data_IF_899143019027
#
_entry.id   IF_899143019027
#
_cell.length_a   1.000
_cell.length_b   1.000
_cell.length_c   1.000
_cell.angle_alpha   90.00
_cell.angle_beta   90.00
_cell.angle_gamma   90.00
#
_symmetry.space_group_name_H-M   'P 1'
#
loop_
_entity.id
_entity.type
_entity.pdbx_description
1 polymer ?
#
# COMPACT_ATOMS: atom_id res chain seq x y z
N UNK A 1 15.86 -41.49 -22.56
CA UNK A 1 16.17 -41.23 -24.07
C UNK A 1 15.69 -39.88 -24.26
N UNK A 2 16.97 -39.31 -23.98
CA UNK A 2 16.71 -37.43 -24.19
C UNK A 2 16.69 -37.08 -25.91
N UNK A 3 15.49 -36.74 -26.02
CA UNK A 3 14.59 -35.28 -27.48
C UNK A 3 15.99 -34.47 -27.04
N UNK A 4 16.93 -34.29 -28.08
CA UNK A 4 16.95 -33.00 -28.01
C UNK A 4 16.08 -32.58 -29.18
N UNK A 5 15.35 -31.19 -28.32
CA UNK A 5 13.96 -30.81 -28.81
C UNK A 5 14.69 -29.26 -29.96
N UNK A 6 15.09 -29.88 -31.34
CA UNK A 6 15.74 -28.87 -32.62
C UNK A 6 14.43 -28.39 -33.34
N UNK A 7 13.08 -28.35 -32.75
CA UNK A 7 12.42 -28.25 -33.87
C UNK A 7 11.03 -27.64 -33.08
N UNK A 8 10.78 -26.31 -33.60
CA UNK A 8 9.68 -25.27 -33.21
C UNK A 8 8.01 -26.10 -33.08
N UNK A 9 7.91 -26.78 -34.09
CA UNK A 9 6.57 -27.69 -34.80
C UNK A 9 6.73 -28.88 -33.48
N UNK A 10 7.62 -29.26 -32.85
CA UNK A 10 7.76 -30.72 -32.19
C UNK A 10 6.98 -30.01 -30.68
N UNK A 11 7.56 -28.84 -30.44
CA UNK A 11 7.53 -28.31 -29.34
C UNK A 11 5.71 -27.73 -29.02
N UNK A 12 5.49 -27.76 -30.52
CA UNK A 12 4.02 -26.85 -30.20
C UNK A 12 3.20 -28.33 -30.03
N UNK A 13 3.28 -29.41 -30.72
CA UNK A 13 2.88 -30.93 -30.46
C UNK A 13 2.81 -31.24 -28.96
N UNK A 14 4.16 -30.85 -28.92
CA UNK A 14 4.08 -31.59 -26.79
C UNK A 14 3.32 -30.76 -26.10
N UNK A 15 3.43 -29.16 -26.57
CA UNK A 15 2.33 -28.23 -25.53
C UNK A 15 1.08 -28.80 -25.73
N UNK A 16 0.54 -29.18 -26.82
CA UNK A 16 -0.89 -29.56 -27.21
C UNK A 16 -1.24 -30.54 -26.85
N UNK A 17 -0.28 -32.05 -26.35
CA UNK A 17 -0.40 -33.35 -26.07
C UNK A 17 -0.93 -33.38 -24.21
N UNK A 18 0.41 -32.61 -23.55
CA UNK A 18 0.89 -32.55 -22.53
C UNK A 18 -0.26 -31.45 -21.30
N UNK A 19 -0.92 -30.72 -21.95
CA UNK A 19 -1.51 -29.43 -21.38
C UNK A 19 -2.96 -30.13 -20.77
N UNK A 20 -3.82 -31.44 -20.71
CA UNK A 20 -4.73 -31.41 -20.37
C UNK A 20 -4.71 -32.25 -19.46
N UNK A 21 -3.77 -32.99 -18.41
CA UNK A 21 -3.88 -33.29 -17.25
C UNK A 21 -2.90 -33.01 -16.38
N UNK A 22 -2.94 -33.34 -14.81
CA UNK A 22 -1.88 -33.02 -14.04
C UNK A 22 -0.62 -34.06 -13.90
N UNK A 23 -0.56 -34.72 -14.43
CA UNK A 23 0.83 -35.34 -14.37
C UNK A 23 1.26 -34.75 -15.35
N UNK A 24 0.84 -35.11 -16.78
CA UNK A 24 1.29 -34.74 -18.18
C UNK A 24 1.54 -33.09 -17.99
N UNK A 25 0.74 -32.28 -17.03
CA UNK A 25 1.13 -30.92 -17.19
C UNK A 25 2.91 -30.72 -16.62
N UNK A 26 3.16 -31.51 -15.63
CA UNK A 26 4.24 -31.64 -14.85
C UNK A 26 5.77 -32.42 -15.56
N UNK A 27 5.16 -32.99 -16.79
CA UNK A 27 6.53 -33.33 -17.40
C UNK A 27 6.58 -32.44 -18.50
N UNK A 28 5.51 -31.73 -19.11
CA UNK A 28 5.47 -30.41 -20.11
C UNK A 28 6.28 -29.72 -19.34
N UNK A 29 6.20 -29.18 -18.17
CA UNK A 29 7.29 -28.67 -17.24
C UNK A 29 8.48 -28.43 -17.38
N UNK A 30 8.85 -29.87 -17.23
CA UNK A 30 10.20 -30.67 -17.59
C UNK A 30 11.00 -30.44 -19.12
N UNK A 31 10.21 -30.54 -19.73
CA UNK A 31 10.65 -30.51 -20.96
C UNK A 31 10.74 -29.14 -21.48
N UNK A 32 10.00 -27.88 -21.23
CA UNK A 32 9.95 -26.69 -21.60
C UNK A 32 11.38 -25.55 -20.44
N UNK A 33 11.73 -26.29 -19.37
CA UNK A 33 12.80 -26.09 -18.88
C UNK A 33 14.06 -26.37 -19.23
N UNK A 34 14.08 -27.58 -19.85
CA UNK A 34 15.16 -27.93 -20.59
C UNK A 34 15.33 -27.77 -22.24
N UNK A 35 13.60 -26.83 -22.94
CA UNK A 35 14.11 -26.40 -24.47
C UNK A 35 14.18 -24.58 -23.69
N UNK A 36 14.54 -24.18 -22.34
CA UNK A 36 14.69 -22.79 -22.37
C UNK A 36 15.47 -21.71 -23.17
N UNK A 37 16.97 -22.68 -23.22
CA UNK A 37 17.84 -21.90 -24.24
C UNK A 37 17.62 -21.46 -25.87
N UNK A 38 17.10 -22.64 -26.03
CA UNK A 38 16.27 -23.12 -27.62
C UNK A 38 15.24 -21.42 -27.92
N UNK A 39 14.44 -21.37 -26.69
CA UNK A 39 13.66 -20.96 -26.88
C UNK A 39 13.58 -19.42 -27.43
N UNK A 40 14.88 -18.85 -26.21
CA UNK A 40 15.36 -17.71 -26.44
C UNK A 40 16.05 -17.46 -27.71
N UNK A 41 16.65 -18.52 -28.67
CA UNK A 41 17.43 -18.57 -29.97
C UNK A 41 16.55 -18.28 -30.81
N UNK A 42 15.39 -18.82 -30.66
CA UNK A 42 14.67 -19.10 -32.12
C UNK A 42 12.86 -17.79 -31.30
N UNK A 43 13.50 -16.74 -30.90
CA UNK A 43 12.35 -16.33 -29.87
C UNK A 43 11.54 -14.73 -31.39
N UNK A 44 12.65 -14.51 -32.28
CA UNK A 44 11.93 -14.00 -33.60
C UNK A 44 10.84 -14.71 -34.86
N UNK A 45 11.08 -16.12 -33.80
CA UNK A 45 9.78 -16.94 -34.98
C UNK A 45 8.79 -17.28 -34.35
N UNK A 46 8.63 -17.28 -32.75
CA UNK A 46 7.72 -17.96 -32.20
C UNK A 46 6.20 -17.12 -32.03
N UNK A 47 6.20 -15.97 -32.39
CA UNK A 47 4.93 -15.02 -32.44
C UNK A 47 4.39 -15.68 -33.67
N UNK A 48 4.20 -16.28 -34.70
CA UNK A 48 3.26 -17.15 -35.25
C UNK A 48 3.10 -18.35 -34.64
N UNK A 49 3.69 -18.89 -33.54
CA UNK A 49 3.51 -20.11 -33.05
C UNK A 49 2.19 -19.94 -32.16
N UNK A 50 1.78 -18.56 -31.24
CA UNK A 50 1.35 -19.01 -30.63
C UNK A 50 -0.06 -18.77 -30.78
N UNK A 51 -0.16 -18.51 -32.33
CA UNK A 51 -1.49 -18.48 -32.69
C UNK A 51 -2.30 -20.06 -33.06
N UNK A 52 -1.59 -21.44 -33.06
CA UNK A 52 -1.89 -22.35 -32.71
C UNK A 52 -1.97 -22.87 -31.12
N UNK A 53 -1.92 -22.14 -30.29
CA UNK A 53 -2.11 -22.51 -28.91
C UNK A 53 -3.19 -21.76 -28.09
N UNK A 54 -3.95 -22.21 -27.85
CA UNK A 54 -5.15 -21.54 -27.10
C UNK A 54 -4.43 -21.34 -25.67
N UNK A 55 -4.37 -19.69 -24.95
CA UNK A 55 -3.92 -19.27 -23.89
C UNK A 55 -4.36 -20.00 -22.58
N UNK A 56 -5.75 -20.39 -22.57
CA UNK A 56 -6.31 -21.69 -21.57
C UNK A 56 -5.95 -22.60 -20.93
N UNK A 57 -6.06 -22.88 -22.65
CA UNK A 57 -5.80 -24.60 -22.22
C UNK A 57 -3.96 -24.83 -22.47
N UNK A 58 -3.40 -24.10 -23.18
CA UNK A 58 -1.82 -24.46 -23.01
C UNK A 58 -1.14 -23.35 -22.34
N UNK A 59 -1.97 -22.70 -21.21
CA UNK A 59 -1.22 -21.55 -20.28
C UNK A 59 0.39 -21.34 -20.14
N UNK A 60 0.80 -22.60 -19.46
CA UNK A 60 2.23 -22.67 -19.60
C UNK A 60 3.22 -23.14 -20.62
N UNK A 61 2.85 -23.75 -21.72
CA UNK A 61 3.78 -23.96 -22.87
C UNK A 61 3.63 -22.08 -23.27
N UNK A 62 2.08 -21.35 -23.82
CA UNK A 62 1.80 -20.24 -23.85
C UNK A 62 2.94 -19.58 -22.67
N UNK A 63 2.90 -19.56 -22.01
CA UNK A 63 3.73 -18.47 -20.81
C UNK A 63 5.38 -18.65 -21.27
N UNK A 64 5.64 -19.50 -21.26
CA UNK A 64 7.30 -19.84 -22.09
C UNK A 64 7.65 -19.21 -23.16
N UNK A 65 6.54 -19.56 -24.16
CA UNK A 65 6.50 -18.76 -25.50
C UNK A 65 7.00 -17.64 -25.21
N UNK A 66 5.63 -16.57 -24.83
CA UNK A 66 5.52 -15.36 -24.41
C UNK A 66 6.80 -14.86 -23.85
N UNK A 67 7.31 -15.28 -22.70
CA UNK A 67 8.62 -14.48 -22.12
C UNK A 67 9.89 -14.90 -22.75
N UNK A 68 10.16 -15.76 -23.65
CA UNK A 68 11.31 -15.69 -24.87
C UNK A 68 11.19 -14.95 -25.88
N UNK A 69 9.73 -14.45 -26.26
CA UNK A 69 9.43 -13.25 -27.26
C UNK A 69 9.55 -12.04 -26.49
N UNK A 70 9.39 -11.98 -24.99
CA UNK A 70 9.37 -10.77 -24.65
C UNK A 70 10.92 -10.43 -24.26
N UNK A 71 11.38 -11.57 -24.41
CA UNK A 71 12.84 -10.85 -24.05
C UNK A 71 13.90 -10.10 -24.78
N UNK A 72 13.17 -9.88 -26.17
CA UNK A 72 14.31 -9.01 -27.19
C UNK A 72 13.39 -7.71 -27.21
N UNK A 73 14.22 -6.62 -27.33
CA UNK A 73 13.79 -5.24 -27.81
C UNK A 73 12.85 -5.59 -28.95
N UNK A 74 11.82 -4.29 -28.93
CA UNK A 74 10.82 -4.63 -30.52
C UNK A 74 11.09 -3.03 -31.00
N UNK A 75 10.51 -3.27 -32.31
CA UNK A 75 9.76 -1.81 -32.95
C UNK A 75 8.61 -1.02 -32.62
N UNK A 76 8.41 0.06 -32.45
CA UNK A 76 7.20 0.31 -32.02
C UNK A 76 5.52 -0.32 -32.42
N UNK A 77 5.87 -0.89 -33.16
CA UNK A 77 4.57 -1.38 -33.95
C UNK A 77 4.71 -2.96 -33.47
N UNK A 78 5.37 -3.54 -33.51
CA UNK A 78 5.21 -4.72 -33.39
C UNK A 78 4.84 -4.71 -31.53
N UNK A 79 5.46 -3.74 -30.49
CA UNK A 79 4.99 -3.42 -29.34
C UNK A 79 3.51 -3.60 -29.30
N UNK A 80 2.67 -2.48 -29.94
CA UNK A 80 1.51 -2.59 -29.84
C UNK A 80 0.80 -4.03 -30.29
N UNK A 81 1.20 -4.48 -31.00
CA UNK A 81 0.53 -6.05 -31.00
C UNK A 81 0.73 -6.78 -30.11
N UNK A 82 2.13 -6.94 -29.86
CA UNK A 82 2.59 -8.11 -28.44
C UNK A 82 2.13 -7.49 -26.84
N UNK A 83 1.51 -6.07 -26.83
CA UNK A 83 0.62 -5.77 -25.97
C UNK A 83 -0.57 -6.21 -25.93
N UNK A 84 -1.39 -6.50 -26.95
CA UNK A 84 -2.42 -6.99 -26.98
C UNK A 84 -2.43 -8.61 -26.88
N UNK A 85 -1.59 -9.29 -27.81
CA UNK A 85 -1.42 -10.59 -27.17
C UNK A 85 -1.18 -10.98 -25.83
N UNK A 86 -0.36 -10.47 -25.09
CA UNK A 86 -0.11 -10.46 -24.00
C UNK A 86 -1.11 -9.75 -22.52
N UNK A 87 -1.90 -8.93 -23.15
CA UNK A 87 -3.27 -8.48 -22.68
C UNK A 87 -4.20 -9.36 -22.41
N UNK A 88 -4.27 -10.06 -23.64
CA UNK A 88 -5.36 -11.30 -24.23
C UNK A 88 -4.64 -12.61 -23.35
N UNK A 89 -3.62 -12.72 -23.31
CA UNK A 89 -2.93 -14.22 -22.55
C UNK A 89 -3.29 -13.50 -21.09
N UNK A 90 -2.80 -12.64 -20.50
CA UNK A 90 -3.14 -12.35 -18.80
C UNK A 90 -4.80 -12.75 -18.82
N UNK A 91 -5.56 -12.51 -19.55
CA UNK A 91 -7.26 -12.50 -19.23
C UNK A 91 -7.63 -13.84 -19.21
N UNK A 92 -6.77 -14.55 -20.26
CA UNK A 92 -7.32 -15.94 -20.45
C UNK A 92 -6.60 -17.75 -19.93
N UNK A 93 -5.37 -17.12 -19.39
CA UNK A 93 -4.55 -18.23 -18.73
C UNK A 93 -5.51 -18.50 -17.77
N UNK A 94 -5.08 -20.44 -17.04
CA UNK A 94 -5.47 -20.56 -15.82
C UNK A 94 -4.40 -20.37 -15.03
N UNK A 95 -4.66 -20.23 -13.77
CA UNK A 95 -3.75 -19.86 -12.21
C UNK A 95 -3.19 -21.25 -12.13
N UNK A 96 -4.00 -22.66 -11.92
CA UNK A 96 -3.12 -23.06 -12.31
C UNK A 96 -1.58 -23.93 -12.62
N UNK A 97 -2.32 -23.44 -13.97
CA UNK A 97 -0.65 -23.41 -15.28
C UNK A 97 0.12 -22.78 -14.93
N UNK A 98 -0.09 -20.88 -14.53
CA UNK A 98 1.00 -20.08 -14.08
C UNK A 98 1.54 -20.29 -13.47
N UNK A 99 1.01 -21.01 -12.04
CA UNK A 99 1.80 -21.27 -10.86
C UNK A 99 2.74 -21.79 -10.77
N UNK A 100 2.57 -22.54 -11.90
CA UNK A 100 3.91 -23.66 -12.11
C UNK A 100 5.24 -23.64 -12.32
N UNK A 101 5.24 -21.75 -12.93
CA UNK A 101 6.80 -21.25 -13.14
C UNK A 101 6.64 -19.62 -13.11
N UNK A 102 5.79 -19.14 -11.66
CA UNK A 102 5.70 -18.19 -11.33
C UNK A 102 6.57 -16.74 -11.59
N UNK A 103 7.84 -16.81 -11.93
CA UNK A 103 8.70 -16.08 -12.13
C UNK A 103 8.79 -15.38 -13.44
N UNK A 104 8.23 -16.59 -14.48
CA UNK A 104 8.33 -16.40 -15.58
C UNK A 104 6.81 -15.58 -16.43
N UNK A 105 6.02 -15.56 -15.19
CA UNK A 105 4.53 -15.36 -15.25
C UNK A 105 4.76 -13.89 -15.03
N UNK A 106 5.67 -13.21 -14.05
CA UNK A 106 5.93 -12.08 -13.43
C UNK A 106 6.57 -11.18 -14.21
N UNK A 107 8.04 -12.03 -14.82
CA UNK A 107 8.80 -11.23 -16.46
C UNK A 107 8.00 -10.70 -16.86
N UNK A 108 6.73 -11.81 -17.86
CA UNK A 108 6.16 -11.21 -19.04
C UNK A 108 5.27 -10.05 -18.71
N UNK A 109 4.31 -10.13 -16.97
CA UNK A 109 3.82 -9.16 -16.57
C UNK A 109 4.30 -7.57 -16.12
N UNK A 110 5.61 -7.68 -16.22
CA UNK A 110 7.00 -6.57 -15.83
C UNK A 110 7.16 -6.00 -17.29
N UNK A 111 7.60 -6.62 -18.13
CA UNK A 111 7.57 -5.78 -19.53
C UNK A 111 6.30 -6.00 -20.46
N UNK A 112 5.75 -6.58 -19.94
CA UNK A 112 4.06 -5.65 -20.39
C UNK A 112 4.09 -4.52 -19.91
N UNK A 113 4.00 -4.12 -18.57
CA UNK A 113 4.02 -3.07 -17.96
C UNK A 113 5.26 -2.05 -18.15
N UNK A 114 6.24 -2.22 -18.81
CA UNK A 114 7.53 -1.43 -19.03
C UNK A 114 7.18 -0.97 -20.46
N UNK A 115 6.56 -1.98 -21.71
CA UNK A 115 6.14 -1.89 -23.08
C UNK A 115 4.89 -0.74 -22.90
N UNK A 116 3.99 -0.81 -22.18
CA UNK A 116 2.82 -0.18 -22.34
C UNK A 116 3.18 1.42 -21.75
N UNK A 117 4.31 1.52 -21.02
CA UNK A 117 4.73 2.40 -20.32
C UNK A 117 5.67 3.41 -21.16
N UNK A 118 6.23 2.72 -22.16
CA UNK A 118 7.10 3.47 -23.36
C UNK A 118 6.54 3.53 -24.41
N UNK A 119 4.99 3.33 -24.69
CA UNK A 119 3.97 3.66 -25.63
C UNK A 119 2.94 4.53 -25.39
N UNK A 120 3.50 5.17 -23.94
CA UNK A 120 2.69 6.22 -23.26
C UNK A 120 1.17 5.70 -23.08
N UNK A 121 0.56 4.36 -22.92
CA UNK A 121 -0.59 4.07 -22.79
C UNK A 121 -0.69 3.49 -21.53
N UNK A 122 -0.27 3.66 -20.44
CA UNK A 122 -0.48 3.11 -19.19
C UNK A 122 -1.49 1.97 -18.55
N UNK A 123 -2.72 3.10 -19.35
CA UNK A 123 -4.40 2.87 -19.34
C UNK A 123 -4.68 0.94 -19.50
N UNK A 124 -3.73 0.96 -20.59
CA UNK A 124 -3.97 -0.66 -21.34
C UNK A 124 -3.54 -1.75 -19.55
N UNK A 125 -2.59 -1.56 -19.48
CA UNK A 125 -2.15 -2.56 -18.20
C UNK A 125 -2.79 -2.49 -17.00
N UNK A 126 -4.13 -1.32 -16.54
CA UNK A 126 -4.41 -1.59 -15.24
C UNK A 126 -5.65 -3.26 -15.17
N UNK A 127 -6.25 -2.90 -16.04
CA UNK A 127 -7.17 -4.32 -15.99
C UNK A 127 -6.43 -5.70 -15.81
N UNK A 128 -5.47 -5.58 -17.10
CA UNK A 128 -5.02 -7.06 -17.13
C UNK A 128 -3.50 -7.41 -15.76
N UNK A 129 -3.17 -6.35 -15.26
CA UNK A 129 -2.04 -6.43 -13.58
C UNK A 129 -3.11 -6.84 -13.20
N UNK A 130 -4.61 -6.29 -12.62
CA UNK A 130 -4.77 -6.66 -11.60
C UNK A 130 -5.85 -7.84 -11.89
N UNK A 131 -5.78 -8.60 -13.26
CA UNK A 131 -6.24 -10.11 -13.07
C UNK A 131 -4.76 -10.93 -12.98
N UNK A 132 -3.81 -10.40 -13.54
CA UNK A 132 -2.49 -10.77 -12.89
C UNK A 132 -2.01 -11.50 -11.82
N UNK A 133 -2.75 -10.17 -10.67
CA UNK A 133 -2.37 -10.42 -9.41
C UNK A 133 -3.31 -11.57 -8.80
N UNK A 134 -4.36 -11.12 -9.12
CA UNK A 134 -5.44 -12.37 -8.47
C UNK A 134 -5.17 -14.07 -8.96
N UNK A 135 -4.75 -14.13 -10.06
CA UNK A 135 -4.18 -15.16 -10.87
C UNK A 135 -3.09 -15.75 -10.00
N UNK A 136 -2.09 -14.82 -9.49
CA UNK A 136 -0.89 -15.35 -9.07
C UNK A 136 -0.89 -15.29 -7.53
N UNK A 137 -1.95 -14.52 -6.70
CA UNK A 137 -2.03 -14.77 -5.42
C UNK A 137 -2.45 -16.16 -4.69
N UNK A 138 -1.86 -17.13 -3.99
CA UNK A 138 -2.48 -17.97 -3.40
C UNK A 138 -4.00 -17.69 -2.39
N UNK A 139 -3.79 -16.67 -1.98
CA UNK A 139 -4.85 -15.85 -1.26
C UNK A 139 -4.77 -14.54 -1.20
N UNK A 140 -5.65 -13.47 -0.58
CA UNK A 140 -6.17 -12.31 -0.70
C UNK A 140 -4.96 -11.83 0.44
N UNK A 141 -4.39 -12.39 1.32
CA UNK A 141 -3.71 -11.90 2.36
C UNK A 141 -2.41 -11.43 1.73
N UNK A 142 -1.88 -12.16 0.63
CA UNK A 142 -0.38 -12.50 -0.01
C UNK A 142 -0.21 -11.28 -0.86
N UNK A 143 0.94 -10.71 -0.51
CA UNK A 143 1.53 -10.13 -1.16
C UNK A 143 2.55 -10.53 -2.46
N UNK A 144 2.03 -10.12 -3.73
CA UNK A 144 2.95 -10.83 -4.58
C UNK A 144 3.31 -9.88 -5.27
N UNK A 145 4.77 -9.78 -6.12
CA UNK A 145 5.94 -8.99 -6.43
C UNK A 145 5.04 -8.00 -7.43
N UNK A 146 3.91 -7.99 -7.58
CA UNK A 146 2.93 -7.35 -9.50
C UNK A 146 2.13 -6.39 -8.31
N UNK A 147 1.75 -6.63 -7.20
CA UNK A 147 1.10 -5.63 -6.48
C UNK A 147 1.81 -3.81 -6.68
N UNK A 148 2.89 -4.13 -6.64
CA UNK A 148 3.64 -2.27 -6.21
C UNK A 148 3.60 -1.98 -8.06
N UNK A 149 3.64 -2.93 -8.68
CA UNK A 149 3.80 -2.77 -10.37
C UNK A 149 2.26 -2.36 -10.72
N UNK A 150 1.67 -2.90 -10.59
CA UNK A 150 -0.24 -2.36 -10.41
C UNK A 150 -0.56 -0.75 -9.68
N UNK A 151 -0.24 -0.83 -8.77
CA UNK A 151 -0.49 0.99 -8.11
C UNK A 151 0.35 1.19 -8.42
N UNK A 152 1.97 1.26 -8.62
CA UNK A 152 2.58 2.39 -9.98
C UNK A 152 1.63 2.79 -10.86
N UNK A 153 1.42 1.69 -11.93
CA UNK A 153 0.47 1.99 -12.99
C UNK A 153 -0.86 2.92 -12.91
N UNK A 154 -1.27 2.56 -11.51
CA UNK A 154 -2.52 3.24 -11.39
C UNK A 154 -2.47 4.42 -10.74
N UNK A 155 -1.03 4.82 -10.37
CA UNK A 155 -0.71 6.40 -9.87
C UNK A 155 -0.25 7.24 -11.20
N UNK A 156 0.29 6.15 -12.06
CA UNK A 156 0.67 6.76 -13.45
C UNK A 156 -0.85 7.59 -14.20
N UNK A 157 -1.70 6.58 -14.16
CA UNK A 157 -3.07 6.85 -14.84
C UNK A 157 -3.94 8.10 -14.20
N UNK A 158 -3.87 7.94 -12.93
CA UNK A 158 -4.46 8.23 -11.94
C UNK A 158 -5.94 7.99 -11.66
N UNK A 159 -5.61 6.91 -12.00
CA UNK A 159 -7.19 5.76 -11.71
C UNK A 159 -6.92 4.87 -9.83
N UNK A 160 -7.05 6.10 -9.26
CA UNK A 160 -7.14 5.91 -7.97
C UNK A 160 -7.90 5.05 -7.05
N UNK A 161 -9.38 5.20 -7.35
CA UNK A 161 -10.59 4.22 -7.29
C UNK A 161 -10.14 2.79 -7.48
N UNK A 162 -9.19 2.13 -8.64
CA UNK A 162 -9.23 0.85 -9.11
C UNK A 162 -8.07 0.45 -8.06
N UNK A 163 -7.03 1.41 -7.79
CA UNK A 163 -5.95 1.05 -6.79
C UNK A 163 -6.21 0.82 -5.55
N UNK A 164 -7.50 1.24 -5.46
CA UNK A 164 -8.30 1.97 -3.55
C UNK A 164 -8.74 0.27 -3.27
N UNK A 165 -9.37 -0.62 -4.48
CA UNK A 165 -10.08 -1.75 -4.44
C UNK A 165 -9.06 -2.48 -3.99
N UNK A 166 -7.54 -2.77 -4.56
CA UNK A 166 -6.74 -3.87 -3.90
C UNK A 166 -6.40 -2.94 -2.12
N UNK A 167 -6.47 -2.25 -1.62
CA UNK A 167 -6.02 -1.74 -0.70
C UNK A 167 -7.04 -2.01 0.24
N UNK A 168 -8.02 -2.29 0.30
CA UNK A 168 -8.97 -2.81 1.22
C UNK A 168 -8.71 -4.39 1.66
N UNK A 169 -7.77 -5.04 0.58
CA UNK A 169 -7.26 -6.14 1.42
C UNK A 169 -6.21 -6.14 2.64
N UNK A 170 -6.16 -6.60 3.65
CA UNK A 170 -5.62 -6.93 4.59
C UNK A 170 -4.47 -7.90 4.18
N UNK A 171 -3.01 -7.65 4.03
CA UNK A 171 -2.21 -8.55 3.55
C UNK A 171 -1.08 -8.76 5.14
N UNK A 172 -1.11 -9.49 5.42
CA UNK A 172 -0.51 -10.49 6.31
C UNK A 172 0.76 -11.37 6.08
N UNK A 173 1.11 -11.48 4.79
CA UNK A 173 2.00 -12.50 4.04
C UNK A 173 2.96 -11.42 2.83
N UNK A 174 4.36 -11.24 3.16
CA UNK A 174 4.98 -11.00 2.18
C UNK A 174 6.51 -11.46 2.77
N UNK A 175 6.94 -11.65 1.01
CA UNK A 175 8.26 -12.59 1.10
C UNK A 175 9.09 -11.62 0.96
N UNK A 176 9.36 -10.25 -0.05
CA UNK A 176 9.98 -9.42 -0.32
C UNK A 176 10.21 -8.15 0.26
N UNK A 177 10.87 -7.54 1.05
CA UNK A 177 10.95 -6.41 1.34
C UNK A 177 10.34 -5.09 0.72
N UNK A 178 11.01 -5.44 -0.42
CA UNK A 178 11.48 -3.89 -1.64
C UNK A 178 9.57 -3.80 -1.72
N UNK A 179 9.32 -4.95 -2.23
CA UNK A 179 7.66 -5.15 -2.99
C UNK A 179 6.91 -4.06 -1.77
N UNK A 180 6.76 -4.70 -0.17
CA UNK A 180 6.54 -4.40 0.58
C UNK A 180 6.12 -2.55 0.67
N UNK A 181 7.80 -1.93 0.59
CA UNK A 181 8.05 -1.12 0.75
C UNK A 181 7.14 0.06 -0.53
N UNK A 182 7.40 -0.82 -1.81
CA UNK A 182 6.69 0.19 -3.09
C UNK A 182 5.24 -0.38 -2.87
N UNK A 183 4.56 -0.89 -2.37
CA UNK A 183 3.49 -1.40 -2.25
C UNK A 183 2.91 -0.58 -1.27
N UNK A 184 2.91 -0.11 0.20
CA UNK A 184 2.83 0.55 1.16
C UNK A 184 3.39 2.01 0.49
N UNK A 185 4.23 2.47 -0.07
CA UNK A 185 4.49 3.50 -0.28
C UNK A 185 3.46 4.32 -1.56
N UNK A 186 3.41 3.34 -2.67
CA UNK A 186 2.39 3.90 -3.48
C UNK A 186 0.51 3.78 -3.59
N UNK A 187 0.35 2.95 -2.60
CA UNK A 187 -1.25 2.57 -2.21
C UNK A 187 -1.17 3.89 -0.98
N UNK A 188 -0.11 4.70 0.07
CA UNK A 188 -0.31 4.92 0.80
C UNK A 188 -0.39 6.74 0.03
N UNK A 189 0.47 7.07 -0.87
CA UNK A 189 0.10 8.01 -2.22
C UNK A 189 -1.33 7.81 -2.90
N UNK A 190 -2.10 6.78 -3.26
CA UNK A 190 -3.30 6.77 -3.81
C UNK A 190 -4.16 7.19 -2.91
N UNK A 191 -4.57 6.55 -1.18
CA UNK A 191 -5.07 6.88 -0.29
C UNK A 191 -4.06 8.07 -0.33
N UNK A 192 -3.64 9.17 -0.46
CA UNK A 192 -3.60 10.71 -0.42
C UNK A 192 -3.91 11.00 -0.98
N UNK A 193 -3.96 10.36 -2.50
CA UNK A 193 -4.80 11.15 -3.50
C UNK A 193 -6.44 11.63 -3.24
N UNK A 194 -7.29 10.01 -2.68
CA UNK A 194 -8.40 10.07 -2.24
C UNK A 194 -8.52 10.90 -0.90
N UNK A 195 -7.92 11.53 -0.24
CA UNK A 195 -8.19 12.11 1.10
C UNK A 195 -8.02 11.03 1.78
N UNK A 196 -8.50 9.63 2.05
CA UNK A 196 -7.93 8.40 2.56
C UNK A 196 -6.74 8.48 3.80
N UNK A 197 -7.22 9.81 4.79
CA UNK A 197 -5.69 10.27 5.77
C UNK A 197 -5.43 8.71 5.92
N UNK A 198 -6.47 8.53 6.86
CA UNK A 198 -6.19 7.13 8.18
C UNK A 198 -5.58 6.58 7.42
N UNK A 199 -5.84 5.68 6.27
CA UNK A 199 -5.06 4.33 5.48
C UNK A 199 -3.72 4.73 5.16
N UNK A 200 -3.98 6.20 4.55
CA UNK A 200 -2.42 6.69 3.75
C UNK A 200 -1.30 6.61 5.32
N UNK A 201 -2.16 7.19 6.10
CA UNK A 201 -1.03 7.29 7.82
C UNK A 201 -0.38 5.47 8.01
N UNK A 202 -1.39 4.72 8.01
CA UNK A 202 -1.09 3.23 8.29
C UNK A 202 -0.46 2.80 7.47
N UNK A 203 -0.41 3.12 5.87
CA UNK A 203 0.43 2.05 4.73
C UNK A 203 2.07 2.81 4.95
N UNK A 204 2.10 4.19 5.06
CA UNK A 204 3.44 5.03 5.35
C UNK A 204 4.02 4.89 6.20
N UNK A 205 3.27 4.88 7.66
CA UNK A 205 3.69 4.22 9.44
C UNK A 205 4.64 3.04 8.75
N UNK A 206 4.09 1.71 8.38
CA UNK A 206 4.22 0.88 7.66
C UNK A 206 5.63 0.41 7.31
N UNK A 207 6.30 1.50 6.15
CA UNK A 207 7.15 1.61 5.26
C UNK A 207 8.67 1.96 6.41
N UNK A 208 7.78 2.77 7.56
CA UNK A 208 9.26 3.73 8.07
C UNK A 208 9.63 3.11 9.31
N UNK A 209 8.19 1.85 9.85
CA UNK A 209 8.96 1.19 10.87
C UNK A 209 9.08 -0.42 10.16
N UNK A 210 9.09 -0.26 9.47
CA UNK A 210 9.15 -2.06 8.71
C UNK A 210 10.77 -2.35 9.19
N UNK A 211 11.32 -3.58 9.38
CA UNK A 211 12.85 -3.62 9.56
C UNK A 211 13.99 -3.27 8.02
N UNK A 212 15.00 -2.44 8.68
CA UNK A 212 15.75 -2.04 7.71
C UNK A 212 17.12 -2.13 8.19
N UNK A 213 18.49 -2.76 7.29
CA UNK A 213 20.08 -2.76 7.77
C UNK A 213 20.50 -1.18 7.03
N UNK A 214 19.77 -1.32 5.96
CA UNK A 214 19.82 0.09 5.27
C UNK A 214 19.19 1.08 5.00
N UNK A 215 19.19 2.66 4.90
CA UNK A 215 18.46 3.55 4.47
C UNK A 215 17.79 3.28 3.19
N UNK A 216 16.23 3.23 3.17
CA UNK A 216 15.76 3.10 1.83
C UNK A 216 15.44 4.73 1.12
N UNK A 217 15.49 4.57 -0.24
CA UNK A 217 15.12 6.25 -0.79
C UNK A 217 13.74 6.36 -0.26
N UNK A 218 13.20 4.58 -0.19
CA UNK A 218 11.40 4.92 -0.24
C UNK A 218 11.20 4.64 1.12
N UNK A 219 11.49 4.65 1.55
CA UNK A 219 11.35 5.02 3.18
C UNK A 219 11.71 6.82 3.51
N UNK A 220 12.76 7.16 3.09
CA UNK A 220 12.82 8.73 2.98
C UNK A 220 11.16 9.75 2.68
N UNK A 221 10.83 9.23 0.88
CA UNK A 221 9.88 9.97 0.56
C UNK A 221 8.65 9.15 1.41
N UNK A 222 8.85 8.06 2.30
CA UNK A 222 7.26 7.52 2.71
C UNK A 222 7.30 8.56 4.48
N UNK A 223 8.47 8.92 4.72
CA UNK A 223 8.48 10.07 6.01
C UNK A 223 8.39 10.92 5.62
N UNK A 224 8.65 11.60 4.47
CA UNK A 224 8.22 13.35 4.47
C UNK A 224 6.48 13.25 4.11
N UNK A 225 6.17 12.18 3.64
CA UNK A 225 4.55 12.31 3.22
C UNK A 225 3.97 12.11 4.74
N UNK A 226 4.49 11.17 5.45
CA UNK A 226 3.77 10.26 6.78
C UNK A 226 3.77 11.91 7.33
N UNK A 227 5.11 13.09 7.82
CA UNK A 227 4.80 14.06 8.45
C UNK A 227 3.56 14.77 7.94
N UNK A 228 3.72 15.25 6.55
CA UNK A 228 2.63 16.13 6.31
C UNK A 228 1.39 15.56 6.15
N UNK A 229 1.27 14.24 6.20
CA UNK A 229 -0.30 13.85 6.27
C UNK A 229 -0.74 13.67 7.94
N UNK A 230 0.21 13.27 8.82
CA UNK A 230 -0.20 13.59 10.04
C UNK A 230 -0.59 15.24 10.47
N UNK A 231 -0.01 15.89 10.16
CA UNK A 231 -0.22 17.37 10.51
C UNK A 231 -1.33 17.83 9.55
N UNK A 232 -1.98 17.25 8.45
CA UNK A 232 -3.12 17.47 7.79
C UNK A 232 -3.89 17.01 8.64
N UNK A 233 -4.36 15.20 8.75
CA UNK A 233 -5.42 14.57 9.50
C UNK A 233 -5.35 14.53 11.55
N UNK A 234 -3.76 14.13 11.91
CA UNK A 234 -4.31 14.48 13.16
C UNK A 234 -3.69 15.82 13.68
N UNK A 235 -3.31 16.70 12.97
CA UNK A 235 -3.22 18.31 13.71
C UNK A 235 -1.81 18.09 14.24
N UNK A 236 -0.99 16.66 14.36
CA UNK A 236 0.03 17.46 15.19
C UNK A 236 1.01 16.07 14.42
N UNK A 237 2.21 16.27 14.98
CA UNK A 237 3.27 15.22 14.77
C UNK A 237 4.77 14.82 15.77
N UNK A 238 4.83 13.53 15.90
CA UNK A 238 5.63 13.19 17.05
C UNK A 238 6.66 12.59 16.39
N UNK A 239 8.56 13.20 16.41
CA UNK A 239 9.10 12.54 15.90
C UNK A 239 9.75 11.71 16.90
N UNK A 240 9.23 10.71 17.98
CA UNK A 240 9.24 9.55 18.39
C UNK A 240 8.64 8.05 17.55
N UNK A 241 9.80 7.53 17.51
CA UNK A 241 9.65 6.40 16.33
C UNK A 241 9.34 5.51 17.60
N UNK A 242 8.29 4.22 17.42
CA UNK A 242 7.92 3.07 18.12
C UNK A 242 9.41 2.29 18.57
N UNK A 243 9.51 1.77 19.45
CA UNK A 243 10.92 0.98 20.21
C UNK A 243 11.55 -0.02 19.01
N UNK A 244 10.09 -0.58 18.22
CA UNK A 244 10.70 -1.67 17.40
C UNK A 244 11.50 -1.15 16.15
N UNK A 245 11.36 0.33 15.89
CA UNK A 245 11.76 1.02 14.86
C UNK A 245 12.87 0.50 14.58
N UNK A 246 13.61 0.53 13.13
CA UNK A 246 15.13 0.20 13.15
C UNK A 246 16.14 1.25 13.63
N UNK A 247 17.10 0.71 14.10
CA UNK A 247 17.94 1.96 14.27
C UNK A 247 19.10 2.74 13.59
N UNK A 248 18.98 1.95 12.22
CA UNK A 248 18.84 2.90 11.09
C UNK A 248 18.15 3.67 10.82
N UNK A 249 17.03 3.30 10.60
CA UNK A 249 15.58 4.49 10.19
C UNK A 249 15.80 5.33 11.26
N UNK A 250 15.62 5.11 12.53
CA UNK A 250 15.59 6.60 13.66
C UNK A 250 16.77 7.46 13.45
N UNK A 251 18.12 7.09 13.41
CA UNK A 251 18.86 7.94 12.78
C UNK A 251 19.19 8.83 11.40
N UNK A 252 18.83 7.96 10.74
CA UNK A 252 18.88 8.42 9.46
C UNK A 252 17.90 9.09 8.55
N UNK A 253 16.51 9.14 8.45
CA UNK A 253 15.08 9.74 8.55
C UNK A 253 15.40 11.43 8.89
N UNK A 254 15.19 11.42 10.28
CA UNK A 254 15.56 12.25 10.60
C UNK A 254 16.01 13.38 10.20
N UNK A 255 17.61 13.03 9.42
CA UNK A 255 18.70 13.73 8.83
C UNK A 255 18.20 14.39 8.02
N UNK A 256 17.81 13.27 6.49
CA UNK A 256 17.43 13.54 5.32
C UNK A 256 16.07 14.44 5.58
N UNK A 257 14.92 14.17 6.60
CA UNK A 257 13.62 15.23 5.97
C UNK A 257 13.86 15.83 7.54
N UNK A 258 14.61 16.91 7.48
CA UNK A 258 15.08 17.94 8.47
C UNK A 258 14.12 18.88 8.48
N UNK A 259 14.50 19.43 6.91
CA UNK A 259 13.20 20.54 6.31
C UNK A 259 11.56 20.32 7.15
N UNK A 260 11.15 18.88 6.70
CA UNK A 260 10.07 18.60 6.99
C UNK A 260 8.99 18.73 8.68
N UNK A 261 10.78 18.43 9.44
CA UNK A 261 10.49 17.94 10.83
C UNK A 261 10.48 19.91 11.15
N UNK A 262 11.08 20.49 10.81
CA UNK A 262 11.18 21.84 11.60
C UNK A 262 9.87 22.61 10.90
N UNK A 263 9.08 22.09 9.57
CA UNK A 263 7.59 22.70 9.11
C UNK A 263 6.56 22.07 10.56
N UNK A 264 6.89 20.84 10.84
CA UNK A 264 6.33 20.02 11.82
C UNK A 264 6.39 21.11 13.36
N UNK A 265 7.02 21.63 13.33
CA UNK A 265 7.55 22.40 14.40
C UNK A 265 7.51 23.95 14.35
N UNK A 266 7.11 24.55 13.34
CA UNK A 266 6.71 25.73 13.44
C UNK A 266 5.02 25.32 13.18
N UNK A 267 4.26 23.94 13.18
CA UNK A 267 3.16 24.17 12.39
C UNK A 267 2.73 23.92 14.31
N UNK A 268 3.27 23.29 15.15
CA UNK A 268 3.01 23.11 15.85
C UNK A 268 2.73 24.34 16.79
N UNK A 269 3.27 25.70 16.42
CA UNK A 269 3.18 27.49 17.83
C UNK A 269 1.89 27.75 16.87
N UNK A 270 1.13 26.75 16.09
CA UNK A 270 -0.19 27.58 16.10
C UNK A 270 -0.48 29.06 15.04
N UNK A 271 0.93 29.46 14.74
CA UNK A 271 1.28 30.76 14.24
C UNK A 271 0.99 30.53 12.97
N UNK A 272 0.31 31.25 11.87
CA UNK A 272 -0.24 31.02 10.65
C UNK A 272 0.67 31.43 9.53
N UNK A 273 1.24 33.17 9.89
CA UNK A 273 2.24 33.96 9.48
C UNK A 273 3.86 33.53 9.60
N UNK A 274 3.76 32.95 10.61
CA UNK A 274 5.50 31.93 10.77
C UNK A 274 5.66 30.76 9.99
N UNK A 275 4.53 29.72 9.73
CA UNK A 275 4.18 28.61 8.86
C UNK A 275 4.38 29.18 7.27
N UNK A 276 3.47 29.99 7.09
CA UNK A 276 3.81 30.49 5.48
C UNK A 276 4.88 31.15 5.18
N UNK A 277 5.82 31.79 6.19
CA UNK A 277 7.29 32.05 5.61
C UNK A 277 7.73 31.19 5.35
N UNK A 278 7.99 30.24 6.35
CA UNK A 278 8.50 28.89 6.86
C UNK A 278 8.70 28.19 4.99
N UNK A 279 6.89 28.15 4.64
CA UNK A 279 6.95 27.41 3.81
C UNK A 279 7.37 28.41 2.35
N UNK A 280 7.32 29.56 2.30
CA UNK A 280 7.69 30.21 1.33
C UNK A 280 9.50 30.03 1.02
N UNK A 281 9.99 29.99 2.37
CA UNK A 281 11.35 30.44 2.23
C UNK A 281 12.28 28.88 2.01
N UNK A 282 11.50 27.72 2.35
CA UNK A 282 11.40 26.36 2.28
C UNK A 282 10.97 25.78 0.90
N UNK A 283 10.34 26.55 -0.23
CA UNK A 283 9.51 26.18 -1.63
C UNK A 283 10.30 25.15 -2.50
N UNK A 284 11.59 25.46 -2.75
CA UNK A 284 11.72 24.80 -3.79
C UNK A 284 12.64 23.23 -3.67
N UNK A 285 13.26 23.17 -2.27
CA UNK A 285 13.09 21.66 -1.24
C UNK A 285 11.53 20.93 -1.32
N UNK A 286 10.31 21.87 -1.20
CA UNK A 286 8.99 20.91 -1.65
C UNK A 286 8.88 20.62 -2.82
N UNK A 287 8.69 21.19 -3.59
CA UNK A 287 8.79 21.55 -5.41
C UNK A 287 9.61 19.98 -5.54
N UNK A 288 11.04 20.17 -5.42
CA UNK A 288 12.06 19.51 -6.10
C UNK A 288 11.49 17.63 -5.26
N UNK A 289 10.60 17.88 -4.18
CA UNK A 289 10.31 16.66 -3.88
C UNK A 289 8.98 16.33 -4.17
N UNK A 290 8.47 17.10 -4.80
CA UNK A 290 6.98 16.57 -5.59
C UNK A 290 5.95 17.26 -4.21
N UNK A 291 6.07 17.73 -3.17
CA UNK A 291 5.57 17.44 -2.40
C UNK A 291 4.38 18.53 -1.76
N UNK A 292 5.16 20.03 -2.34
CA UNK A 292 4.41 20.98 -2.32
C UNK A 292 2.56 21.10 -2.24
N UNK A 293 2.13 20.30 -3.07
CA UNK A 293 0.81 20.44 -2.73
C UNK A 293 0.36 19.91 -1.56
N UNK A 294 0.58 19.17 -1.02
CA UNK A 294 0.74 18.48 0.64
C UNK A 294 1.19 20.06 1.40
N UNK A 295 1.81 20.30 1.46
CA UNK A 295 2.56 21.21 2.12
C UNK A 295 1.51 22.36 1.97
N UNK A 296 0.78 22.41 1.01
CA UNK A 296 -0.20 23.77 1.04
C UNK A 296 -1.51 23.12 1.56
N UNK A 297 -1.73 22.04 2.13
CA UNK A 297 -2.70 21.71 2.82
C UNK A 297 -2.62 21.55 3.52
N UNK A 298 -1.44 21.38 4.22
CA UNK A 298 -0.86 21.57 5.86
C UNK A 298 -1.21 23.09 5.99
N UNK A 299 -1.16 23.77 5.41
CA UNK A 299 -0.78 25.14 5.84
C UNK A 299 -2.58 25.67 5.47
N UNK A 300 -3.07 25.42 5.04
CA UNK A 300 -4.54 25.31 4.76
C UNK A 300 -5.71 24.45 5.77
N UNK A 301 -4.77 23.07 6.60
CA UNK A 301 -5.02 22.63 8.04
C UNK A 301 -5.20 23.15 9.08
N UNK A 302 -3.60 24.29 9.09
CA UNK A 302 -3.67 24.98 10.70
C UNK A 302 -4.66 26.05 10.84
N UNK A 303 -5.69 26.86 9.63
CA UNK A 303 -7.29 27.20 10.13
C UNK A 303 -8.12 26.71 10.48
N UNK A 304 -8.52 25.68 10.14
CA UNK A 304 -9.22 24.48 10.71
C UNK A 304 -8.69 23.46 12.08
N UNK A 305 -7.35 23.76 12.48
CA UNK A 305 -7.00 23.00 13.79
C UNK A 305 -7.15 24.45 14.96
N UNK A 306 -6.65 25.80 14.10
CA UNK A 306 -6.52 27.07 15.05
C UNK A 306 -8.39 27.09 15.20
N UNK A 307 -9.60 27.12 14.78
CA UNK A 307 -11.14 27.34 15.01
C UNK A 307 -11.43 26.15 15.94
N UNK A 308 -10.77 24.58 15.65
CA UNK A 308 -10.94 23.50 16.82
C UNK A 308 -10.51 23.89 18.22
N UNK A 309 -9.42 24.56 18.42
CA UNK A 309 -9.22 25.13 19.70
C UNK A 309 -9.77 25.77 20.39
N UNK A 310 -10.61 26.82 19.58
CA UNK A 310 -11.28 27.64 20.35
C UNK A 310 -12.69 26.73 20.60
N UNK A 311 -13.28 26.01 20.03
CA UNK A 311 -14.27 25.07 20.62
C UNK A 311 -13.65 24.56 22.39
N UNK A 312 -12.48 24.35 22.54
CA UNK A 312 -11.71 23.89 23.92
C UNK A 312 -12.01 25.07 24.70
N UNK A 313 -12.00 26.50 24.18
CA UNK A 313 -11.85 27.67 25.17
C UNK A 313 -13.33 28.69 25.06
N UNK A 314 -14.11 28.63 24.06
CA UNK A 314 -15.27 29.47 24.04
C UNK A 314 -16.62 28.41 23.98
N UNK A 315 -17.48 28.73 24.58
CA UNK A 315 -18.91 28.53 24.08
C UNK A 315 -19.43 29.32 22.99
N UNK A 316 -19.24 30.60 22.92
CA UNK A 316 -19.70 31.22 21.91
C UNK A 316 -18.83 32.36 21.71
N UNK A 317 -18.42 32.79 20.27
CA UNK A 317 -17.39 33.35 19.55
C UNK A 317 -18.09 34.25 18.61
N UNK A 318 -17.53 35.40 18.51
CA UNK A 318 -18.16 36.41 17.21
C UNK A 318 -17.22 35.83 16.53
N UNK A 319 -17.73 35.65 14.82
CA UNK A 319 -17.15 35.44 13.38
C UNK A 319 -15.97 36.51 13.92
N UNK A 320 -16.02 37.56 14.02
CA UNK A 320 -15.00 38.82 14.17
C UNK A 320 -14.05 38.27 14.76
N UNK A 321 -14.29 38.26 16.12
CA UNK A 321 -12.76 37.03 16.88
C UNK A 321 -12.54 36.17 16.25
N UNK A 322 -12.80 35.18 16.02
CA UNK A 322 -12.92 33.87 15.18
C UNK A 322 -11.50 34.70 13.91
N UNK A 323 -12.26 35.64 13.26
CA UNK A 323 -11.33 35.86 11.93
C UNK A 323 -10.03 36.41 12.44
N UNK A 324 -9.97 37.36 13.72
CA UNK A 324 -8.42 37.83 14.07
C UNK A 324 -8.14 37.26 14.44
N UNK A 325 -8.29 35.84 15.81
CA UNK A 325 -7.71 34.94 15.83
C UNK A 325 -6.75 34.15 15.58
N UNK A 326 -7.45 33.33 14.44
CA UNK A 326 -7.34 32.61 13.23
C UNK A 326 -6.39 33.48 11.92
N UNK A 327 -6.20 34.95 11.85
CA UNK A 327 -5.86 34.89 11.17
C UNK A 327 -6.13 35.47 9.47
N UNK A 328 -7.87 35.22 9.44
CA UNK A 328 -8.45 35.36 8.20
C UNK A 328 -8.57 36.60 7.78
N UNK A 329 -9.42 36.72 6.63
CA UNK A 329 -9.23 38.44 5.92
C UNK A 329 -10.55 38.76 6.36
N UNK A 330 -11.46 38.00 6.99
CA UNK A 330 -12.98 38.68 7.05
C UNK A 330 -14.04 37.84 7.85
N UNK A 331 -15.13 38.49 8.81
CA UNK A 331 -15.79 37.47 9.28
C UNK A 331 -16.32 36.41 8.20
N UNK A 332 -16.75 36.91 7.18
CA UNK A 332 -17.55 36.02 5.80
C UNK A 332 -16.32 34.76 5.44
N UNK A 333 -15.04 35.00 6.05
CA UNK A 333 -14.44 33.49 5.62
C UNK A 333 -14.38 33.18 6.82
N UNK A 334 -14.38 33.34 7.72
CA UNK A 334 -14.49 32.48 9.10
C UNK A 334 -16.18 32.09 9.03
N UNK A 335 -16.63 32.19 8.40
CA UNK A 335 -17.93 32.09 8.71
C UNK A 335 -18.14 30.97 7.75
N UNK A 336 -17.51 30.98 6.36
CA UNK A 336 -17.73 29.84 5.43
C UNK A 336 -16.44 28.80 5.72
N UNK A 337 -15.59 28.81 7.03
CA UNK A 337 -14.75 27.80 7.02
C UNK A 337 -15.00 27.27 7.91
N UNK A 338 -16.20 27.99 9.45
CA UNK A 338 -16.66 26.81 10.34
C UNK A 338 -18.39 26.24 9.60
N UNK A 339 -18.62 26.65 8.77
CA UNK A 339 -19.77 26.07 7.78
C UNK A 339 -19.38 24.72 7.30
N UNK A 340 -18.15 24.84 6.44
CA UNK A 340 -17.17 23.54 5.90
C UNK A 340 -16.90 22.59 6.96
N UNK A 341 -16.47 22.90 7.82
CA UNK A 341 -15.98 22.44 9.27
C UNK A 341 -17.13 21.49 9.95
N UNK A 342 -18.45 22.32 10.14
CA UNK A 342 -19.86 21.78 10.26
C UNK A 342 -19.79 20.55 9.21
N UNK A 343 -19.97 20.45 8.22
CA UNK A 343 -20.52 19.85 7.30
C UNK A 343 -19.70 18.76 7.20
N UNK A 344 -18.40 18.99 7.43
CA UNK A 344 -17.64 17.90 7.24
C UNK A 344 -17.16 17.19 8.51
N UNK A 345 -18.27 17.23 9.40
CA UNK A 345 -18.46 16.52 10.91
C UNK A 345 -17.18 17.14 11.73
N UNK A 346 -16.24 18.06 11.44
CA UNK A 346 -15.24 18.30 12.25
C UNK A 346 -15.35 19.21 13.33
N UNK A 347 -16.43 19.65 13.60
CA UNK A 347 -16.74 20.72 14.79
C UNK A 347 -18.55 20.56 14.97
N UNK A 348 -18.73 20.68 16.33
CA UNK A 348 -20.18 20.91 16.48
C UNK A 348 -20.24 22.40 16.70
N UNK A 349 -21.27 23.26 15.85
CA UNK A 349 -21.60 24.42 16.25
C UNK A 349 -22.35 24.87 15.45
N UNK A 350 -23.34 25.55 15.47
CA UNK A 350 -24.39 26.66 15.20
C UNK A 350 -23.62 28.21 14.80
N UNK A 351 -24.49 28.74 13.83
CA UNK A 351 -24.02 29.97 13.57
C UNK A 351 -25.30 30.97 13.38
N UNK A 352 -24.76 32.24 14.15
CA UNK A 352 -26.35 32.99 14.35
C UNK A 352 -26.02 34.29 13.31
N UNK A 353 -26.44 34.24 12.29
CA UNK A 353 -26.59 35.04 11.27
C UNK A 353 -26.92 36.75 11.50
N UNK A 354 -27.72 36.78 12.64
CA UNK A 354 -28.15 38.01 12.87
C UNK A 354 -27.01 38.67 14.11
N UNK A 355 -26.83 37.67 14.95
CA UNK A 355 -25.94 38.45 16.06
C UNK A 355 -24.41 38.54 15.54
N UNK A 356 -24.25 37.24 14.54
CA UNK A 356 -22.88 37.26 13.60
C UNK A 356 -21.83 36.45 15.06
N UNK A 357 -22.73 35.74 15.89
CA UNK A 357 -22.02 34.58 16.86
C UNK A 357 -21.56 33.45 16.21
N UNK A 358 -20.67 32.71 16.46
CA UNK A 358 -20.88 30.99 16.31
C UNK A 358 -20.86 30.31 17.88
N UNK A 359 -22.16 29.57 18.57
CA UNK A 359 -22.03 28.40 19.30
C UNK A 359 -21.86 27.27 19.29
N UNK A 360 -20.58 27.17 20.15
CA UNK A 360 -19.91 26.02 19.85
C UNK A 360 -20.60 24.76 21.13
N UNK A 361 -21.50 23.61 20.60
CA UNK A 361 -21.91 22.43 20.87
C UNK A 361 -20.54 21.48 21.18
N UNK A 362 -21.48 20.60 22.19
CA UNK A 362 -20.72 19.36 22.11
C UNK A 362 -21.63 18.33 21.52
N UNK A 363 -20.82 17.07 21.13
CA UNK A 363 -21.25 15.97 20.13
C UNK A 363 -22.48 15.62 20.43
N UNK A 364 -23.18 15.62 19.48
CA UNK A 364 -24.97 15.49 19.72
C UNK A 364 -24.88 13.59 19.81
N UNK A 365 -24.08 12.72 19.90
CA UNK A 365 -24.26 11.34 19.63
C UNK A 365 -24.70 11.12 21.25
N UNK A 366 -25.85 10.58 21.24
CA UNK A 366 -25.83 9.83 22.77
C UNK A 366 -26.27 8.60 22.76
N UNK A 367 -25.06 7.44 21.95
CA UNK A 367 -24.68 6.32 21.95
C UNK A 367 -26.70 5.30 22.20
N UNK A 368 -27.32 6.21 21.73
CA UNK A 368 -28.50 5.11 21.99
C UNK A 368 -29.28 5.04 20.30
N UNK A 369 -28.63 5.54 19.36
CA UNK A 369 -29.54 4.83 18.39
C UNK A 369 -28.96 3.65 17.51
N UNK A 370 -30.43 3.02 16.63
CA UNK A 370 -29.81 2.25 15.98
C UNK A 370 -28.53 1.71 15.41
N UNK A 371 -28.12 3.03 14.42
CA UNK A 371 -26.89 2.94 13.65
C UNK A 371 -25.81 3.28 14.98
N UNK A 372 -26.12 3.05 15.82
CA UNK A 372 -24.94 3.27 16.71
C UNK A 372 -24.69 2.14 17.30
N UNK A 373 -25.91 0.87 17.45
CA UNK A 373 -25.96 -0.55 17.29
C UNK A 373 -25.32 -1.39 16.62
N UNK A 374 -25.72 -1.20 15.21
CA UNK A 374 -25.07 -1.62 13.99
C UNK A 374 -23.64 -0.93 14.03
N UNK A 375 -22.76 -0.08 13.85
CA UNK A 375 -21.47 0.28 14.05
C UNK A 375 -20.56 -0.45 15.61
N UNK A 376 -21.17 -0.65 16.33
CA UNK A 376 -20.81 -1.65 17.09
C UNK A 376 -21.02 -3.61 16.88
N UNK A 377 -21.66 -3.54 16.57
CA UNK A 377 -22.26 -5.26 16.09
C UNK A 377 -20.76 -5.53 14.70
N UNK A 378 -20.88 -4.19 14.09
CA UNK A 378 -19.72 -4.44 12.71
C UNK A 378 -18.10 -4.31 13.32
N UNK A 379 -17.83 -3.56 15.09
CA UNK A 379 -16.93 -3.59 15.56
C UNK A 379 -16.65 -4.89 16.48
N UNK A 380 -17.43 -5.51 16.78
CA UNK A 380 -17.52 -6.61 17.67
C UNK A 380 -17.27 -7.99 16.66
N UNK A 381 -17.56 -7.99 15.24
CA UNK A 381 -17.50 -8.85 14.29
C UNK A 381 -15.95 -8.69 13.79
N UNK A 382 -15.53 -7.68 13.74
CA UNK A 382 -14.08 -7.15 13.02
C UNK A 382 -13.01 -7.79 13.99
N UNK A 383 -13.71 -7.57 15.34
CA UNK A 383 -12.68 -7.83 16.62
C UNK A 383 -12.87 -9.87 16.92
N UNK A 384 -13.75 -10.22 16.61
CA UNK A 384 -14.24 -11.87 16.25
C UNK A 384 -13.52 -12.22 15.13
N UNK A 385 -13.22 -12.00 14.21
CA UNK A 385 -12.56 -11.88 12.66
C UNK A 385 -11.04 -12.12 13.11
N UNK A 386 -10.53 -11.02 14.02
CA UNK A 386 -9.09 -10.60 13.97
C UNK A 386 -8.59 -11.88 14.90
N UNK A 387 -9.42 -12.35 16.18
CA UNK A 387 -9.35 -12.99 17.23
C UNK A 387 -8.96 -14.65 16.79
N UNK A 388 -10.08 -14.99 15.92
CA UNK A 388 -9.77 -16.14 15.25
C UNK A 388 -8.65 -16.24 14.57
N UNK A 389 -8.14 -15.09 13.85
CA UNK A 389 -6.59 -15.11 12.90
C UNK A 389 -5.84 -15.14 13.66
N UNK A 390 -5.94 -14.53 14.82
CA UNK A 390 -4.54 -14.65 15.45
C UNK A 390 -4.68 -16.24 16.39
N UNK A 391 -5.15 -16.33 16.87
CA UNK A 391 -5.92 -18.48 17.00
C UNK A 391 -5.48 -19.25 16.25
N UNK A 392 -6.09 -18.80 15.35
CA UNK A 392 -4.72 -19.93 13.74
C UNK A 392 -3.78 -19.50 13.72
N UNK A 393 -3.06 -18.29 14.05
CA UNK A 393 -1.45 -18.07 13.22
C UNK A 393 -0.79 -18.95 15.37
N UNK A 394 -1.65 -18.69 15.91
CA UNK A 394 -0.84 -19.07 17.12
C UNK A 394 -0.64 -20.64 17.27
N UNK A 395 -1.87 -21.31 16.46
CA UNK A 395 -1.64 -22.92 16.68
C UNK A 395 -0.57 -23.56 15.29
N UNK A 396 -0.40 -22.83 14.40
CA UNK A 396 0.38 -22.78 12.84
C UNK A 396 2.07 -22.82 13.81
N UNK A 397 2.18 -21.88 14.43
CA UNK A 397 3.23 -21.01 15.31
C UNK A 397 3.70 -22.64 16.05
N UNK A 398 2.85 -22.65 16.87
CA UNK A 398 2.68 -24.01 18.16
C UNK A 398 3.07 -25.31 17.79
N UNK A 399 2.82 -25.41 16.46
CA UNK A 399 2.85 -26.59 15.39
C UNK A 399 4.17 -26.73 14.81
N UNK A 400 4.64 -25.81 14.83
CA UNK A 400 6.48 -25.06 13.92
C UNK A 400 7.20 -26.32 15.26
N UNK A 401 8.20 -26.97 13.88
CA UNK A 401 9.16 -27.72 14.57
C UNK A 401 10.45 -26.56 15.19
N UNK A 402 10.48 -26.10 14.29
CA UNK A 402 11.50 -24.77 15.30
C UNK A 402 11.01 -24.37 16.24
N UNK A 403 10.04 -24.23 16.80
CA UNK A 403 9.43 -23.50 17.96
C UNK A 403 9.59 -24.29 18.86
N UNK A 404 8.99 -25.90 18.51
CA UNK A 404 8.84 -27.00 20.08
C UNK A 404 9.82 -27.37 19.84
N UNK A 405 11.17 -27.70 19.26
CA UNK A 405 12.22 -27.80 19.60
C UNK A 405 13.09 -26.59 20.90
N UNK A 406 12.50 -25.14 20.39
CA UNK A 406 13.38 -24.33 21.40
C UNK A 406 12.25 -24.59 22.56
N UNK A 407 11.18 -24.44 22.55
CA UNK A 407 10.67 -24.53 23.66
C UNK A 407 10.66 -25.62 24.35
N UNK A 408 10.55 -26.40 23.76
CA UNK A 408 11.89 -28.13 24.76
C UNK A 408 12.62 -27.82 25.76
N UNK A 409 13.26 -27.19 25.04
CA UNK A 409 14.59 -26.67 25.57
C UNK A 409 14.70 -25.45 26.71
N UNK A 410 13.43 -24.76 26.54
CA UNK A 410 13.63 -23.57 27.58
C UNK A 410 12.41 -24.12 28.88
N UNK A 411 11.56 -25.09 28.36
CA UNK A 411 11.12 -25.67 29.58
C UNK A 411 11.96 -26.55 30.84
N UNK A 412 13.29 -26.96 30.27
CA UNK A 412 14.16 -28.14 31.05
C UNK A 412 14.91 -26.85 32.17
N UNK A 413 15.07 -25.79 31.51
CA UNK A 413 16.00 -24.84 32.08
C UNK A 413 15.13 -24.17 33.98
N UNK A 414 13.94 -24.87 33.96
CA UNK A 414 13.38 -24.43 35.37
C UNK A 414 13.59 -25.16 36.76
N UNK A 415 14.79 -25.12 37.17
CA UNK A 415 15.66 -25.59 38.45
C UNK A 415 14.54 -25.53 39.34
N UNK A 416 14.45 -26.82 39.63
CA UNK A 416 13.30 -26.83 41.01
C UNK A 416 13.87 -26.41 42.38
N UNK A 417 14.98 -25.64 42.10
CA UNK A 417 15.27 -25.43 43.22
C UNK A 417 14.96 -24.01 43.84
N UNK A 418 14.38 -22.96 43.03
CA UNK A 418 14.32 -21.49 43.29
C UNK A 418 12.87 -21.25 43.80
N UNK A 419 12.50 -22.67 44.67
CA UNK A 419 11.21 -22.07 45.56
C UNK A 419 11.85 -21.78 46.68
N UNK A 420 12.27 -20.18 46.55
CA UNK A 420 12.37 -19.21 48.33
C UNK A 420 10.97 -19.21 48.58
N UNK A 421 10.89 -19.65 49.92
CA UNK A 421 9.61 -19.69 50.27
C UNK A 421 8.96 -18.45 51.04
N UNK A 422 7.82 -18.26 50.36
CA UNK A 422 7.36 -16.27 50.44
C UNK A 422 6.79 -16.73 51.69
N UNK A 423 7.44 -16.46 53.01
CA UNK A 423 7.31 -15.89 54.17
C UNK A 423 5.99 -15.46 54.12
N UNK A 424 4.44 -15.77 54.54
CA UNK A 424 3.12 -15.21 55.03
C UNK A 424 3.71 -14.62 56.38
N UNK A 425 3.82 -12.72 55.92
CA UNK A 425 3.11 -12.04 56.83
C UNK A 425 1.92 -11.02 56.23
N UNK A 426 0.64 -11.57 56.89
CA UNK A 426 0.01 -10.54 56.88
C UNK A 426 -0.15 -10.28 57.95
N UNK A 427 0.01 -8.67 58.17
CA UNK A 427 -0.51 -7.85 59.45
C UNK A 427 -1.75 -7.20 58.83
N UNK A 428 -2.49 -7.78 60.28
CA UNK A 428 -4.18 -6.99 60.29
C UNK A 428 -3.78 -5.24 60.18
#
# INVERSE_FOLDING_TARGET
MMVKMNSVDALVAQIQGLSGNSSDIHQLHGHLKQSEQFLHSESTRLAPVLAQLDPAKHSLGYLYLLEALTSVPFSKERANELVVVVAGFINACTAKQIRLAPDKFISVCRRFKDQVMLLEAPMRAVAPLLTAIQKLQPSTEHLTTLHPDFLLVCLSTKCYKTGLCLLEDNISEVDQPRDFFLYCYYGGMICIGQKHFRKALELLHNVVTAPMSTLSAIAVEAYKKYILVSLIHLGQFTTSFPKYTSSAAQRSLKNYCQPYLELANSYSTGKISELQTFVQMNRDKFVVDTNFGLVKQVVSSMYKRNIQRLTQTYLTLSLQDIANTVQLSSPKEAEMHVLQMIQDGEIYAAINQKDGMVRFLEDPEQYKTCEMIEHVDSSIQRMMALSKKLTAMDEKMSCDPSYVSKAGRERQRFDFDDFDGVTQRFNL
#
